data_IF_495730760444
#
_entry.id   IF_495730760444
#
_cell.length_a   1.000
_cell.length_b   1.000
_cell.length_c   1.000
_cell.angle_alpha   90.00
_cell.angle_beta   90.00
_cell.angle_gamma   90.00
#
_symmetry.space_group_name_H-M   'P 1'
#
loop_
_entity.id
_entity.type
_entity.pdbx_description
1 polymer ?
#
# COMPACT_ATOMS: atom_id res chain seq x y z
N UNK A 1 1.17 -0.10 21.74
CA UNK A 1 3.10 0.02 21.59
C UNK A 1 3.56 0.90 21.67
N UNK A 2 4.37 1.31 22.04
CA UNK A 2 5.56 2.58 22.10
C UNK A 2 5.38 3.41 20.82
N UNK A 3 5.31 4.93 21.09
CA UNK A 3 5.66 5.47 19.72
C UNK A 3 6.60 6.49 19.62
N UNK A 4 7.30 7.12 19.00
CA UNK A 4 8.10 8.24 19.18
C UNK A 4 7.12 9.29 19.81
N UNK A 5 7.72 10.62 20.52
CA UNK A 5 7.33 11.57 21.05
C UNK A 5 6.86 12.45 19.78
N UNK A 6 5.33 13.23 19.92
CA UNK A 6 4.76 13.77 18.90
C UNK A 6 5.81 15.33 18.59
N UNK A 7 6.36 15.94 19.49
CA UNK A 7 7.20 17.22 19.17
C UNK A 7 8.52 16.55 18.68
N UNK A 8 8.70 15.29 18.47
CA UNK A 8 10.24 15.07 18.26
C UNK A 8 9.70 14.51 16.99
N UNK A 9 8.55 13.73 16.40
CA UNK A 9 8.15 13.12 14.95
C UNK A 9 7.61 13.75 14.48
N UNK A 10 7.44 15.13 14.81
CA UNK A 10 7.04 15.72 13.72
C UNK A 10 7.67 16.55 12.77
N UNK A 11 9.29 16.21 13.04
CA UNK A 11 10.71 16.63 12.67
C UNK A 11 11.04 15.68 11.53
N UNK A 12 10.81 14.57 11.99
CA UNK A 12 11.35 13.45 11.11
C UNK A 12 10.60 12.63 10.14
N UNK A 13 11.69 11.71 9.50
CA UNK A 13 11.00 11.03 8.69
C UNK A 13 10.58 9.03 9.33
N UNK A 14 11.41 9.39 10.71
CA UNK A 14 11.58 8.32 11.18
C UNK A 14 10.43 7.20 11.68
N UNK A 15 10.76 6.12 11.64
CA UNK A 15 9.28 5.13 12.07
C UNK A 15 8.45 5.39 13.75
N UNK A 16 7.12 5.91 13.43
CA UNK A 16 6.36 6.90 14.59
C UNK A 16 6.28 4.99 15.32
N UNK A 17 6.07 4.23 15.24
CA UNK A 17 5.57 3.32 15.53
C UNK A 17 6.98 2.32 15.98
N UNK A 18 7.22 2.12 17.23
CA UNK A 18 8.70 1.48 17.42
C UNK A 18 8.63 0.01 17.23
N UNK A 19 7.43 -0.80 17.47
CA UNK A 19 7.40 -2.35 17.59
C UNK A 19 7.74 -2.76 19.25
N UNK A 20 6.88 -3.87 19.03
CA UNK A 20 7.53 -4.55 20.38
C UNK A 20 8.44 -4.84 20.85
N UNK A 21 9.27 -4.63 22.59
CA UNK A 21 9.77 -5.16 23.42
C UNK A 21 9.51 -6.90 22.96
N UNK A 22 10.26 -7.95 23.72
CA UNK A 22 10.31 -9.10 23.72
C UNK A 22 8.97 -9.58 24.96
N UNK A 23 9.35 -9.01 26.34
CA UNK A 23 8.51 -8.98 27.13
C UNK A 23 6.87 -8.62 26.63
N UNK A 24 6.84 -7.52 26.13
CA UNK A 24 5.85 -6.76 25.74
C UNK A 24 4.93 -8.12 24.29
N UNK A 25 5.49 -8.48 23.14
CA UNK A 25 4.77 -9.18 22.61
C UNK A 25 4.77 -10.55 22.94
N UNK A 26 5.61 -11.21 24.03
CA UNK A 26 5.14 -12.79 24.91
C UNK A 26 3.72 -12.17 25.63
N UNK A 27 3.50 -11.15 26.37
CA UNK A 27 2.72 -10.56 26.80
C UNK A 27 1.25 -10.42 26.18
N UNK A 28 1.00 -10.33 25.26
CA UNK A 28 0.47 -9.81 24.23
C UNK A 28 0.19 -11.34 23.51
N UNK A 29 1.22 -12.05 22.99
CA UNK A 29 0.76 -13.27 22.37
C UNK A 29 -0.04 -13.95 23.74
N UNK A 30 0.44 -13.65 25.03
CA UNK A 30 -0.38 -14.98 25.43
C UNK A 30 -1.79 -14.43 26.16
N UNK A 31 -2.27 -13.59 25.54
CA UNK A 31 -3.68 -13.26 25.41
C UNK A 31 -4.33 -14.05 24.18
N UNK A 32 -3.37 -14.98 23.39
CA UNK A 32 -4.37 -15.83 22.15
C UNK A 32 -4.89 -16.98 23.25
N UNK A 33 -6.12 -16.97 22.95
CA UNK A 33 -7.31 -17.88 23.95
C UNK A 33 -7.13 -19.81 22.95
N UNK A 34 -6.13 -19.96 21.90
CA UNK A 34 -5.74 -20.39 20.91
C UNK A 34 -7.34 -21.27 20.35
N UNK A 35 -8.20 -20.46 19.96
CA UNK A 35 -9.22 -20.80 19.08
C UNK A 35 -9.26 -22.06 18.20
N UNK A 36 -10.29 -23.08 18.61
CA UNK A 36 -10.26 -24.47 17.90
C UNK A 36 -10.84 -23.82 16.29
N UNK A 37 -11.29 -22.73 16.25
CA UNK A 37 -11.77 -22.32 14.74
C UNK A 37 -11.36 -21.33 14.80
N UNK A 38 -10.20 -20.64 14.24
CA UNK A 38 -9.47 -19.52 14.19
C UNK A 38 -10.04 -18.61 13.04
N UNK A 39 -10.70 -18.41 13.20
CA UNK A 39 -11.16 -17.12 12.16
C UNK A 39 -10.74 -16.30 11.65
N UNK A 40 -9.69 -15.42 12.51
CA UNK A 40 -8.61 -14.85 12.22
C UNK A 40 -7.49 -15.21 10.91
N UNK A 41 -7.31 -16.75 10.62
CA UNK A 41 -6.83 -17.11 9.28
C UNK A 41 -7.94 -16.83 8.13
N UNK A 42 -9.27 -17.03 8.75
CA UNK A 42 -9.83 -16.29 7.11
C UNK A 42 -10.28 -15.10 7.04
N UNK A 43 -10.29 -14.61 8.30
CA UNK A 43 -10.03 -13.25 7.85
C UNK A 43 -8.60 -12.72 7.23
N UNK A 44 -7.54 -13.20 7.51
CA UNK A 44 -6.28 -12.98 6.33
C UNK A 44 -6.33 -13.28 5.11
N UNK A 45 -6.21 -12.33 4.60
CA UNK A 45 -6.15 -12.72 2.80
C UNK A 45 -5.10 -13.32 1.89
N UNK A 46 -4.14 -13.76 2.55
CA UNK A 46 -2.87 -14.69 2.53
C UNK A 46 -3.04 -16.02 3.42
N UNK A 47 -3.78 -15.64 4.47
CA UNK A 47 -3.83 -16.95 5.28
C UNK A 47 -2.80 -17.32 6.31
N UNK A 48 -1.77 -16.60 6.92
CA UNK A 48 -1.53 -16.57 7.81
C UNK A 48 -2.01 -17.03 8.82
N UNK A 49 -0.76 -18.42 9.05
CA UNK A 49 -1.57 -19.21 10.60
C UNK A 49 -1.23 -19.09 11.88
N UNK A 50 -1.88 -17.89 11.55
CA UNK A 50 -2.19 -16.87 13.15
C UNK A 50 -2.00 -17.43 14.64
N UNK A 51 -2.78 -18.54 14.92
CA UNK A 51 -2.69 -19.09 15.81
C UNK A 51 -1.15 -19.67 16.22
N UNK A 52 -0.92 -20.23 15.36
CA UNK A 52 0.51 -21.22 15.43
C UNK A 52 1.68 -20.54 15.89
N UNK A 53 1.64 -19.26 14.86
CA UNK A 53 2.76 -18.39 15.20
C UNK A 53 2.81 -17.49 16.42
N UNK A 54 1.73 -17.04 16.71
CA UNK A 54 1.42 -16.53 18.16
C UNK A 54 1.57 -17.86 19.33
N UNK A 55 1.89 -18.86 19.20
CA UNK A 55 1.60 -20.00 20.15
C UNK A 55 3.71 -20.21 20.19
N UNK A 56 4.50 -19.97 19.00
CA UNK A 56 5.41 -20.08 18.57
C UNK A 56 5.99 -18.75 19.46
N UNK A 57 5.83 -17.53 19.79
CA UNK A 57 6.16 -16.46 20.02
C UNK A 57 5.98 -16.57 21.56
N UNK A 58 4.13 -17.14 22.60
CA UNK A 58 4.61 -17.31 23.63
C UNK A 58 5.65 -18.47 24.08
N UNK A 59 5.68 -19.33 23.28
CA UNK A 59 6.95 -20.38 23.29
C UNK A 59 8.35 -19.78 23.45
N UNK A 60 8.89 -18.93 23.21
CA UNK A 60 10.01 -18.03 22.84
C UNK A 60 10.51 -19.24 21.69
N UNK A 61 9.77 -19.88 20.64
CA UNK A 61 10.76 -20.28 19.52
C UNK A 61 10.29 -19.18 18.47
N UNK A 62 11.34 -18.29 18.06
CA UNK A 62 11.25 -17.40 17.17
C UNK A 62 11.22 -18.27 16.06
N UNK A 63 12.32 -18.70 15.94
CA UNK A 63 12.55 -19.35 14.41
C UNK A 63 11.47 -20.21 13.44
N UNK A 64 10.43 -20.58 14.65
CA UNK A 64 9.39 -21.62 14.33
C UNK A 64 8.24 -20.53 14.00
N UNK A 65 8.20 -19.26 14.88
CA UNK A 65 7.16 -18.36 14.42
C UNK A 65 7.78 -17.52 13.19
N UNK A 66 9.22 -17.42 12.64
CA UNK A 66 9.37 -17.16 11.62
C UNK A 66 9.00 -18.08 10.25
N UNK A 67 9.52 -19.40 10.64
CA UNK A 67 9.13 -20.31 9.31
C UNK A 67 7.29 -20.17 9.37
N UNK A 68 6.75 -20.43 10.22
CA UNK A 68 4.84 -20.19 9.70
C UNK A 68 4.37 -19.06 9.30
N UNK A 69 4.92 -18.12 9.42
CA UNK A 69 4.88 -17.10 8.47
C UNK A 69 4.97 -17.10 7.25
N UNK A 70 6.63 -17.33 7.06
CA UNK A 70 6.67 -17.25 6.01
C UNK A 70 6.55 -18.43 4.55
N UNK A 71 5.58 -19.51 5.39
CA UNK A 71 5.03 -20.27 4.75
C UNK A 71 3.78 -20.14 4.15
N UNK A 72 3.04 -18.56 4.11
CA UNK A 72 1.96 -18.24 3.43
C UNK A 72 2.10 -16.82 3.53
N UNK A 73 3.01 -16.01 3.75
CA UNK A 73 3.25 -14.46 4.00
C UNK A 73 4.62 -14.16 3.34
N UNK A 74 5.18 -13.96 1.90
CA UNK A 74 6.46 -13.29 1.49
C UNK A 74 6.76 -11.77 2.01
N UNK A 75 6.29 -11.57 3.25
CA UNK A 75 6.29 -10.43 3.13
C UNK A 75 6.44 -9.79 4.66
N UNK A 76 5.93 -10.21 5.87
CA UNK A 76 5.42 -10.12 7.27
C UNK A 76 5.85 -8.75 7.66
N UNK A 77 7.35 -8.22 7.49
CA UNK A 77 7.53 -7.13 7.92
C UNK A 77 6.81 -5.91 7.48
N UNK A 78 6.11 -5.96 6.00
CA UNK A 78 5.28 -5.17 5.58
C UNK A 78 4.08 -5.24 5.75
N UNK A 79 3.74 -6.28 6.16
CA UNK A 79 1.74 -6.58 5.96
C UNK A 79 1.55 -5.94 8.12
N UNK A 80 2.66 -6.43 8.82
CA UNK A 80 2.27 -5.87 10.18
C UNK A 80 2.29 -4.72 10.51
N UNK A 81 3.09 -3.78 9.61
CA UNK A 81 2.90 -2.64 9.75
C UNK A 81 2.08 -1.32 8.71
N UNK A 82 1.42 -2.29 7.94
CA UNK A 82 0.31 -1.32 7.08
C UNK A 82 -0.92 -1.68 6.34
N UNK A 83 -1.27 -3.05 7.12
CA UNK A 83 -2.77 -3.92 7.02
C UNK A 83 -3.58 -3.00 8.08
N UNK A 84 -4.62 -2.60 7.75
CA UNK A 84 -5.83 -2.34 8.01
C UNK A 84 -6.58 -3.47 8.93
N UNK A 85 -5.47 -3.85 9.94
CA UNK A 85 -6.33 -4.72 10.58
C UNK A 85 -7.30 -5.25 11.56
N UNK A 86 -7.85 -3.89 11.91
CA UNK A 86 -9.33 -3.45 12.33
C UNK A 86 -10.41 -4.09 11.65
N UNK A 87 -9.72 -3.87 9.77
CA UNK A 87 -10.90 -4.98 9.02
C UNK A 87 -10.84 -6.07 8.76
N UNK A 88 -9.60 -6.47 9.25
CA UNK A 88 -9.55 -7.90 8.80
C UNK A 88 -9.53 -8.89 9.86
N UNK A 89 -8.03 -9.60 9.99
CA UNK A 89 -7.60 -10.66 11.43
C UNK A 89 -8.07 -10.46 12.47
N UNK A 90 -7.93 -8.99 12.92
CA UNK A 90 -8.51 -8.89 14.52
C UNK A 90 -9.87 -8.43 14.44
N UNK A 91 -10.59 -8.01 13.26
CA UNK A 91 -11.87 -7.45 13.40
C UNK A 91 -12.85 -9.56 13.54
N UNK A 92 -12.04 -10.23 13.02
CA UNK A 92 -12.58 -11.22 13.19
C UNK A 92 -12.37 -11.96 14.40
N UNK A 93 -11.26 -11.52 15.12
CA UNK A 93 -10.86 -12.54 16.35
C UNK A 93 -11.59 -12.38 17.42
N UNK A 94 -11.99 -13.77 18.54
CA UNK A 94 -12.93 -14.04 19.05
C UNK A 94 -12.78 -13.04 20.02
N UNK A 95 -12.11 -12.62 20.59
CA UNK A 95 -11.50 -11.21 21.88
C UNK A 95 -12.51 -9.91 20.96
N UNK A 96 -12.29 -9.75 19.85
CA UNK A 96 -13.14 -8.12 19.70
C UNK A 96 -13.91 -8.20 20.00
N UNK A 97 -15.11 -9.02 20.23
CA UNK A 97 -16.13 -8.97 20.97
C UNK A 97 -16.37 -8.46 22.02
N UNK A 98 -15.24 -8.27 22.87
CA UNK A 98 -14.49 -7.79 24.31
C UNK A 98 -14.35 -6.38 24.13
N UNK A 99 -13.83 -5.71 22.54
CA UNK A 99 -13.16 -4.78 22.39
C UNK A 99 -11.57 -4.79 22.19
N UNK A 100 -10.95 -6.32 22.13
CA UNK A 100 -9.62 -6.14 22.87
C UNK A 100 -9.08 -7.61 22.00
N UNK A 101 -9.45 -7.25 20.91
CA UNK A 101 -8.60 -8.01 19.86
C UNK A 101 -7.38 -8.61 20.55
N UNK A 102 -6.49 -9.64 19.39
CA UNK A 102 -4.93 -9.96 19.78
C UNK A 102 -4.34 -9.04 19.03
N UNK A 103 -3.67 -8.34 19.02
CA UNK A 103 -2.47 -7.41 18.17
C UNK A 103 -2.11 -8.25 17.33
N UNK A 104 -2.18 -8.83 16.50
CA UNK A 104 -1.73 -9.75 15.27
C UNK A 104 -0.97 -8.63 14.47
N UNK A 105 -0.92 -7.83 13.65
CA UNK A 105 -0.34 -7.39 13.21
C UNK A 105 0.64 -7.08 13.65
N UNK A 106 0.97 -6.59 15.10
CA UNK A 106 2.08 -6.19 15.71
C UNK A 106 2.92 -7.12 16.25
N UNK A 107 2.18 -8.31 16.12
CA UNK A 107 3.15 -9.46 16.80
C UNK A 107 4.08 -10.08 15.37
N UNK A 108 3.10 -10.17 14.41
CA UNK A 108 3.54 -10.39 13.03
C UNK A 108 4.85 -9.28 12.82
N UNK A 109 5.24 -8.04 12.99
CA UNK A 109 5.68 -7.26 12.80
C UNK A 109 6.72 -7.67 13.62
N UNK A 110 6.78 -7.96 15.04
CA UNK A 110 7.94 -8.25 15.72
C UNK A 110 8.73 -9.51 15.63
N UNK A 111 7.90 -10.23 15.00
CA UNK A 111 8.40 -11.82 14.31
C UNK A 111 9.28 -11.20 13.29
N UNK A 112 9.07 -10.41 12.53
CA UNK A 112 9.40 -10.11 11.30
C UNK A 112 10.76 -9.35 11.68
N UNK A 113 10.86 -8.52 12.21
CA UNK A 113 11.61 -7.85 12.92
C UNK A 113 12.85 -8.44 13.68
N UNK A 114 12.46 -9.31 14.32
CA UNK A 114 13.29 -10.32 15.02
C UNK A 114 14.47 -11.11 13.92
N UNK A 115 13.28 -11.71 12.78
CA UNK A 115 14.36 -12.72 11.55
C UNK A 115 15.10 -11.36 10.78
N UNK A 116 14.94 -9.86 10.99
CA UNK A 116 15.76 -9.02 10.28
C UNK A 116 16.92 -9.04 10.99
N UNK A 117 17.26 -9.29 12.25
CA UNK A 117 18.18 -9.07 13.17
C UNK A 117 19.03 -10.52 13.48
N UNK A 118 18.37 -11.63 12.74
CA UNK A 118 18.98 -12.88 12.57
C UNK A 118 18.99 -13.74 11.52
N UNK A 119 19.57 -12.89 10.32
CA UNK A 119 19.51 -13.31 9.36
C UNK A 119 20.39 -14.77 8.79
N UNK A 120 21.25 -15.57 10.07
CA UNK A 120 21.30 -17.16 9.89
C UNK A 120 20.03 -17.71 10.02
N UNK A 121 19.02 -17.25 10.41
CA UNK A 121 18.00 -18.11 10.28
C UNK A 121 17.19 -18.48 8.93
N UNK A 122 17.07 -17.09 8.36
CA UNK A 122 16.84 -17.29 6.83
C UNK A 122 17.38 -18.45 5.97
N UNK A 123 19.29 -17.93 6.04
CA UNK A 123 19.99 -19.06 5.75
C UNK A 123 19.54 -20.49 6.01
N UNK A 124 19.89 -21.06 7.01
CA UNK A 124 19.05 -22.37 7.52
C UNK A 124 17.86 -22.60 7.11
N UNK A 125 17.05 -21.54 6.85
CA UNK A 125 15.50 -22.24 6.39
C UNK A 125 15.77 -22.10 4.98
N UNK A 126 16.63 -21.51 3.56
CA UNK A 126 16.50 -22.02 2.50
C UNK A 126 16.73 -22.60 2.17
N UNK A 127 15.32 -23.14 1.15
CA UNK A 127 15.52 -24.46 0.30
C UNK A 127 15.82 -24.54 -1.05
N UNK A 128 17.16 -25.07 -1.43
CA UNK A 128 17.46 -25.14 -2.85
C UNK A 128 16.31 -25.47 -3.60
N UNK A 129 15.72 -24.21 -4.75
CA UNK A 129 15.09 -24.29 -5.66
C UNK A 129 15.22 -25.16 -6.60
N UNK A 130 15.12 -26.33 -7.34
CA UNK A 130 15.07 -27.11 -8.56
C UNK A 130 14.27 -26.65 -9.59
N UNK A 131 14.95 -25.62 -10.80
CA UNK A 131 13.65 -25.51 -11.77
C UNK A 131 13.34 -26.48 -12.69
N UNK A 132 11.85 -26.52 -13.07
CA UNK A 132 10.93 -27.46 -13.74
C UNK A 132 11.15 -26.79 -15.07
N UNK A 133 11.74 -25.77 -15.67
CA UNK A 133 11.85 -25.40 -17.16
C UNK A 133 10.69 -24.96 -17.46
N UNK A 134 9.86 -24.20 -16.44
CA UNK A 134 8.62 -22.90 -16.88
C UNK A 134 8.81 -21.83 -16.32
N UNK A 135 8.97 -20.74 -17.18
CA UNK A 135 9.17 -19.59 -17.09
C UNK A 135 7.99 -18.15 -17.12
N UNK A 136 8.00 -17.93 -15.91
CA UNK A 136 6.61 -16.26 -15.83
C UNK A 136 7.26 -15.12 -15.67
N UNK A 137 6.81 -14.58 -16.72
CA UNK A 137 6.79 -13.16 -16.26
C UNK A 137 5.83 -12.26 -15.42
N UNK A 138 6.47 -11.34 -14.43
CA UNK A 138 5.58 -10.91 -13.63
C UNK A 138 5.90 -9.05 -14.20
N UNK A 139 4.51 -8.34 -14.48
CA UNK A 139 4.49 -7.06 -14.87
C UNK A 139 4.33 -5.84 -13.36
N UNK A 140 5.57 -5.38 -12.87
CA UNK A 140 5.33 -4.71 -11.73
C UNK A 140 5.35 -5.20 -10.52
N UNK A 141 6.41 -4.84 -9.56
CA UNK A 141 7.42 -4.70 -8.30
C UNK A 141 6.80 -4.93 -6.94
N UNK A 142 4.96 -4.43 -6.85
CA UNK A 142 4.51 -3.82 -5.91
C UNK A 142 4.02 -5.17 -4.90
N UNK A 143 3.41 -4.87 -4.12
CA UNK A 143 2.71 -6.41 -3.31
C UNK A 143 2.58 -7.46 -4.23
N UNK A 144 1.76 -7.17 -4.85
CA UNK A 144 1.10 -8.68 -5.94
C UNK A 144 2.22 -8.92 -6.44
N UNK A 145 2.88 -8.40 -7.45
CA UNK A 145 4.04 -8.63 -8.32
C UNK A 145 5.34 -9.76 -7.62
N UNK A 146 5.23 -9.28 -6.01
CA UNK A 146 6.29 -9.92 -4.89
C UNK A 146 6.04 -11.23 -4.52
N UNK A 147 4.70 -11.22 -4.19
CA UNK A 147 4.06 -11.93 -3.64
C UNK A 147 3.95 -13.05 -4.61
N UNK A 148 3.03 -12.60 -5.63
CA UNK A 148 3.73 -13.98 -6.56
C UNK A 148 4.62 -14.66 -7.14
N UNK A 149 5.91 -13.55 -6.92
CA UNK A 149 6.98 -14.03 -8.07
C UNK A 149 7.42 -14.91 -6.58
N UNK A 150 7.66 -14.46 -5.00
CA UNK A 150 7.94 -15.57 -4.13
C UNK A 150 7.37 -17.07 -4.33
N UNK A 151 6.36 -16.77 -4.73
CA UNK A 151 5.41 -18.37 -4.19
C UNK A 151 5.64 -19.41 -5.65
N UNK A 152 5.72 -18.35 -7.06
CA UNK A 152 6.14 -19.40 -7.72
C UNK A 152 7.66 -19.93 -7.74
N UNK A 153 8.09 -19.08 -7.37
CA UNK A 153 9.59 -19.08 -7.33
C UNK A 153 10.07 -20.73 -6.33
N UNK A 154 9.02 -20.50 -4.81
CA UNK A 154 9.51 -21.84 -4.12
C UNK A 154 8.32 -22.88 -4.55
N UNK A 155 8.05 -22.81 -5.88
CA UNK A 155 7.43 -24.19 -7.06
C UNK A 155 8.58 -24.67 -7.74
N UNK A 156 9.30 -24.14 -7.87
CA UNK A 156 10.53 -24.23 -8.75
C UNK A 156 10.29 -23.63 -10.38
N UNK A 157 9.54 -22.57 -10.36
CA UNK A 157 9.27 -21.64 -11.48
C UNK A 157 10.75 -20.52 -12.08
N UNK A 158 10.87 -20.54 -13.03
CA UNK A 158 11.66 -19.50 -13.61
C UNK A 158 11.17 -17.92 -13.35
N UNK A 159 11.51 -17.36 -12.64
CA UNK A 159 10.13 -16.21 -12.69
C UNK A 159 11.40 -14.59 -12.81
N UNK A 160 10.88 -13.49 -13.76
CA UNK A 160 11.29 -12.58 -13.98
C UNK A 160 9.98 -11.07 -13.85
N UNK A 161 10.59 -10.19 -12.97
CA UNK A 161 9.95 -8.87 -12.78
C UNK A 161 10.71 -8.28 -13.43
N UNK A 162 9.13 -7.66 -14.33
CA UNK A 162 9.85 -6.14 -14.95
C UNK A 162 9.35 -4.95 -14.21
N UNK A 163 9.88 -4.17 -13.79
CA UNK A 163 9.22 -3.11 -12.83
C UNK A 163 9.71 -1.41 -13.52
N UNK A 164 8.68 -0.91 -13.82
CA UNK A 164 9.03 0.49 -14.48
C UNK A 164 9.81 1.68 -13.87
N UNK A 165 9.95 1.26 -12.66
CA UNK A 165 10.91 2.39 -11.86
C UNK A 165 12.24 1.56 -11.90
N UNK A 166 13.39 2.77 -11.42
CA UNK A 166 14.81 2.78 -10.99
C UNK A 166 14.56 1.66 -9.88
N UNK A 167 13.51 1.25 -9.01
CA UNK A 167 13.49 0.98 -7.81
C UNK A 167 12.08 0.10 -7.51
N UNK A 168 12.19 -1.78 -6.72
CA UNK A 168 11.41 -2.21 -7.27
C UNK A 168 10.31 -2.21 -5.38
N UNK A 169 9.70 -2.55 -5.39
CA UNK A 169 8.11 -2.09 -4.59
C UNK A 169 7.03 -1.68 -4.59
N UNK A 170 6.79 -0.82 -5.64
CA UNK A 170 5.92 -0.01 -6.22
C UNK A 170 5.46 0.54 -5.23
N UNK A 171 4.02 1.16 -4.55
CA UNK A 171 3.44 2.00 -3.64
C UNK A 171 4.59 1.54 -2.19
N UNK A 172 5.21 0.71 -1.95
CA UNK A 172 5.62 0.18 -0.62
C UNK A 172 6.77 1.23 -0.78
N UNK A 173 7.38 1.90 -1.97
CA UNK A 173 8.45 2.66 -1.91
C UNK A 173 8.20 3.75 -2.04
N UNK A 174 7.06 4.48 -3.13
CA UNK A 174 6.86 5.90 -3.78
C UNK A 174 6.24 5.93 -2.89
N UNK A 175 4.88 5.62 -2.35
CA UNK A 175 3.75 6.14 -2.11
C UNK A 175 3.60 6.11 -0.48
N UNK A 176 3.57 5.30 0.51
CA UNK A 176 3.72 4.85 2.24
C UNK A 176 5.08 5.61 2.18
N UNK A 177 5.13 6.47 3.29
CA UNK A 177 6.39 7.25 3.81
C UNK A 177 7.26 6.20 5.16
N UNK A 178 8.43 6.59 4.85
CA UNK A 178 9.22 6.32 5.71
C UNK A 178 8.93 5.99 7.56
N UNK A 179 8.16 6.87 7.99
CA UNK A 179 7.63 7.27 9.30
C UNK A 179 6.41 6.14 9.60
N UNK A 180 5.78 5.09 8.46
CA UNK A 180 4.98 4.46 8.60
C UNK A 180 5.61 2.93 8.31
N UNK A 181 6.27 3.00 6.64
CA UNK A 181 7.37 1.50 6.04
C UNK A 181 8.66 2.31 5.80
N UNK A 182 9.33 2.05 6.81
CA UNK A 182 10.92 1.91 6.78
C UNK A 182 11.48 1.59 5.43
N UNK A 183 11.88 2.38 4.72
CA UNK A 183 12.26 1.70 3.19
C UNK A 183 13.38 0.84 2.88
N UNK A 184 14.52 0.47 4.32
CA UNK A 184 15.01 -0.19 4.33
C UNK A 184 14.44 -2.01 4.61
N UNK A 185 13.20 -1.65 5.45
CA UNK A 185 12.16 -2.95 5.63
C UNK A 185 11.99 -3.55 4.09
N UNK A 186 11.17 -2.85 3.40
CA UNK A 186 10.50 -3.29 2.44
C UNK A 186 11.85 -3.57 1.16
N UNK A 187 13.21 -3.15 1.40
CA UNK A 187 14.48 -3.51 0.39
C UNK A 187 14.75 -4.88 0.80
N UNK A 188 14.56 -4.99 2.27
CA UNK A 188 14.97 -6.39 2.70
C UNK A 188 14.02 -7.85 2.31
N UNK A 189 12.66 -7.38 2.41
CA UNK A 189 11.66 -8.31 1.38
C UNK A 189 11.73 -8.61 0.09
N UNK A 190 12.22 -7.12 -0.50
CA UNK A 190 12.64 -7.66 -1.87
C UNK A 190 13.86 -8.30 -2.42
N UNK A 191 14.95 -8.01 -1.57
CA UNK A 191 16.10 -9.07 -1.32
C UNK A 191 15.77 -10.61 -0.67
N UNK A 192 14.65 -10.90 -0.17
CA UNK A 192 14.36 -11.73 0.41
C UNK A 192 13.98 -12.52 -0.86
N UNK A 193 12.97 -11.98 -1.83
CA UNK A 193 12.46 -11.98 -3.03
C UNK A 193 13.66 -12.89 -3.96
N UNK A 194 14.75 -11.74 -4.12
CA UNK A 194 15.68 -12.33 -5.06
C UNK A 194 16.74 -13.50 -4.95
N UNK A 195 16.41 -13.70 -3.40
CA UNK A 195 17.24 -14.79 -3.24
C UNK A 195 16.44 -15.94 -3.24
N UNK A 196 15.32 -16.14 -3.50
CA UNK A 196 14.83 -17.40 -4.01
C UNK A 196 15.19 -17.15 -5.53
N UNK A 197 15.93 -16.61 -6.19
CA UNK A 197 15.51 -17.27 -7.42
C UNK A 197 15.16 -15.76 -8.69
N UNK A 198 14.43 -15.17 -8.12
CA UNK A 198 13.81 -13.98 -9.15
C UNK A 198 14.44 -13.11 -9.40
N UNK A 199 14.81 -13.03 -10.75
CA UNK A 199 15.69 -11.61 -11.33
C UNK A 199 14.15 -10.53 -11.37
N UNK A 200 14.82 -9.19 -11.17
CA UNK A 200 14.22 -8.10 -11.29
C UNK A 200 14.41 -7.42 -12.46
N UNK A 201 14.17 -6.64 -13.09
CA UNK A 201 15.03 -5.75 -14.40
C UNK A 201 14.16 -4.52 -14.16
N UNK A 202 14.58 -3.60 -13.73
CA UNK A 202 14.11 -1.99 -13.28
C UNK A 202 14.41 -1.37 -14.73
N UNK A 203 13.80 -0.05 -14.39
CA UNK A 203 13.69 1.29 -15.67
C UNK A 203 13.07 0.18 -17.00
N UNK A 204 12.34 -0.74 -16.47
CA UNK A 204 11.40 -1.81 -17.56
C UNK A 204 10.01 -1.46 -17.69
N UNK A 205 9.20 -0.07 -18.70
CA UNK A 205 8.17 0.07 -19.07
C UNK A 205 7.75 -1.03 -19.88
N UNK A 206 6.59 -1.93 -19.18
CA UNK A 206 5.88 -2.85 -20.10
C UNK A 206 4.88 -2.21 -21.13
N UNK A 207 4.71 -2.43 -22.34
CA UNK A 207 4.04 -1.70 -23.42
C UNK A 207 4.71 -0.05 -23.91
N UNK A 208 5.86 -0.46 -23.75
CA UNK A 208 6.71 0.67 -24.27
C UNK A 208 7.88 -0.14 -24.65
N UNK A 209 8.62 -0.32 -23.77
CA UNK A 209 9.77 -1.22 -24.05
C UNK A 209 9.77 -2.52 -24.86
N UNK A 210 8.90 -3.41 -24.07
CA UNK A 210 7.78 -4.77 -24.86
C UNK A 210 6.73 -4.61 -24.58
N UNK A 211 6.49 -5.84 -25.32
CA UNK A 211 4.48 -5.86 -25.21
C UNK A 211 4.63 -6.81 -24.24
N UNK A 212 3.07 -7.36 -23.88
CA UNK A 212 2.98 -8.25 -23.53
C UNK A 212 2.94 -9.27 -24.19
N UNK A 213 2.65 -9.18 -25.34
CA UNK A 213 2.77 -10.17 -26.42
C UNK A 213 3.94 -10.66 -26.84
N UNK A 214 4.41 -9.35 -26.68
CA UNK A 214 6.32 -10.13 -26.91
C UNK A 214 6.94 -10.56 -26.45
N UNK A 215 6.34 -10.69 -24.59
CA UNK A 215 6.98 -11.34 -23.74
C UNK A 215 6.52 -13.37 -23.58
N UNK A 216 5.29 -13.13 -24.28
CA UNK A 216 4.69 -14.05 -24.51
C UNK A 216 5.89 -14.89 -26.18
N UNK A 217 6.49 -14.39 -26.99
CA UNK A 217 6.73 -14.76 -28.02
C UNK A 217 8.49 -14.72 -27.29
N UNK A 218 8.36 -14.36 -26.36
CA UNK A 218 10.01 -14.67 -26.01
C UNK A 218 10.40 -15.17 -25.09
N UNK A 219 9.42 -16.30 -25.11
CA UNK A 219 9.68 -17.64 -24.08
C UNK A 219 9.33 -17.71 -22.86
N UNK A 220 8.02 -16.53 -22.10
CA UNK A 220 7.83 -17.03 -21.39
C UNK A 220 6.46 -17.66 -21.21
N UNK A 221 6.46 -18.61 -19.90
CA UNK A 221 4.88 -19.74 -20.65
C UNK A 221 3.71 -18.86 -19.85
N UNK A 222 3.95 -17.91 -19.03
CA UNK A 222 2.78 -17.36 -18.51
C UNK A 222 3.17 -15.93 -17.98
N UNK A 223 1.90 -14.98 -18.29
CA UNK A 223 2.23 -13.25 -17.49
C UNK A 223 1.17 -12.92 -16.58
N UNK A 224 2.05 -12.67 -15.38
CA UNK A 224 1.00 -11.50 -14.56
C UNK A 224 1.01 -10.35 -14.43
N UNK A 225 0.27 -9.60 -14.54
CA UNK A 225 0.00 -8.20 -14.96
C UNK A 225 -0.20 -7.49 -13.21
N UNK A 226 0.33 -7.01 -12.86
CA UNK A 226 0.37 -6.38 -11.32
C UNK A 226 0.74 -5.10 -11.39
N UNK A 227 0.59 -4.30 -12.39
CA UNK A 227 1.34 -2.25 -12.03
C UNK A 227 0.71 -1.65 -10.80
N UNK A 228 -0.25 -1.76 -10.80
CA UNK A 228 -1.44 -1.41 -10.00
C UNK A 228 -2.14 -0.14 -10.24
N UNK A 229 -2.72 0.77 -9.93
CA UNK A 229 -3.33 1.62 -10.45
C UNK A 229 -2.49 3.11 -9.77
N UNK A 230 -1.92 3.55 -10.82
CA UNK A 230 -0.78 4.57 -10.55
C UNK A 230 -1.77 6.18 -10.73
N UNK A 231 -2.11 6.04 -11.84
CA UNK A 231 -2.84 7.66 -12.61
C UNK A 231 -3.73 8.31 -11.27
N UNK A 232 -3.39 9.66 -11.20
CA UNK A 232 -3.54 10.21 -10.14
C UNK A 232 -5.13 10.76 -10.39
N UNK A 233 -6.14 11.00 -9.95
CA UNK A 233 -7.34 11.41 -10.25
C UNK A 233 -7.24 12.81 -9.61
N UNK A 234 -8.18 14.19 -10.73
CA UNK A 234 -8.42 15.45 -10.35
C UNK A 234 -9.65 15.40 -10.29
N UNK A 235 -9.56 17.20 -9.45
CA UNK A 235 -11.36 17.33 -8.94
C UNK A 235 -11.79 17.93 -10.53
N UNK A 236 -10.84 18.30 -11.39
CA UNK A 236 -11.74 18.81 -12.46
C UNK A 236 -12.07 20.30 -12.15
N UNK A 237 -11.86 21.16 -11.77
CA UNK A 237 -12.36 22.25 -10.65
C UNK A 237 -11.44 23.90 -11.52
N UNK A 238 -11.60 24.90 -11.45
CA UNK A 238 -11.11 26.07 -12.17
C UNK A 238 -9.77 26.30 -11.01
N UNK A 239 -8.49 26.36 -11.96
CA UNK A 239 -7.42 26.72 -10.95
C UNK A 239 -6.52 25.66 -10.66
N UNK A 240 -6.83 24.35 -11.13
CA UNK A 240 -6.50 23.24 -10.44
C UNK A 240 -4.67 22.61 -10.94
N UNK A 241 -4.59 23.82 -12.35
CA UNK A 241 -3.56 23.25 -12.51
C UNK A 241 -2.78 24.65 -12.27
N UNK A 242 -2.62 24.84 -11.44
CA UNK A 242 -1.75 26.31 -10.79
C UNK A 242 -0.34 25.71 -10.01
N UNK A 243 0.92 26.75 -10.04
CA UNK A 243 1.40 26.49 -9.03
C UNK A 243 1.85 25.97 -7.60
N UNK A 244 2.47 25.09 -7.60
CA UNK A 244 2.34 25.10 -5.75
C UNK A 244 0.80 23.92 -5.42
N UNK A 245 0.19 23.66 -6.52
CA UNK A 245 -0.62 22.68 -6.66
C UNK A 245 -0.12 20.76 -7.14
N UNK A 246 -0.26 20.29 -6.37
CA UNK A 246 0.30 18.48 -6.61
C UNK A 246 -0.74 17.70 -6.67
N UNK A 247 -0.36 16.55 -7.27
CA UNK A 247 -1.27 15.69 -7.41
C UNK A 247 -0.27 14.62 -5.88
N UNK A 248 -0.87 13.72 -5.28
CA UNK A 248 -0.28 12.98 -4.12
C UNK A 248 0.69 12.46 -4.80
N UNK A 249 0.55 12.00 -5.83
CA UNK A 249 1.55 11.18 -6.53
C UNK A 249 2.89 11.76 -6.65
N UNK A 250 2.48 12.80 -7.62
CA UNK A 250 3.92 13.50 -7.25
C UNK A 250 4.51 13.71 -5.98
N UNK A 251 3.78 14.27 -5.17
CA UNK A 251 4.46 14.74 -3.87
C UNK A 251 4.99 14.00 -2.84
N UNK A 252 4.14 12.90 -3.44
CA UNK A 252 4.89 11.54 -1.89
C UNK A 252 5.86 10.86 -3.02
N UNK A 253 6.04 10.77 -4.74
CA UNK A 253 7.50 10.71 -4.96
C UNK A 253 7.98 10.95 -4.85
N UNK A 254 8.68 12.34 -4.76
CA UNK A 254 9.44 13.82 -4.89
C UNK A 254 9.55 13.25 -3.12
N UNK A 255 8.66 12.85 -2.09
CA UNK A 255 9.28 12.63 -0.88
C UNK A 255 10.24 11.64 -0.26
N UNK A 256 9.21 10.56 -0.85
CA UNK A 256 9.66 9.07 -0.76
C UNK A 256 10.87 8.54 -1.72
N UNK A 257 10.33 8.35 -3.05
CA UNK A 257 10.97 7.62 -3.77
C UNK A 257 12.46 8.78 -3.85
N UNK A 258 12.67 10.27 -4.34
CA UNK A 258 13.34 10.82 -4.35
C UNK A 258 14.05 11.60 -3.32
N UNK A 259 13.89 11.03 -1.83
CA UNK A 259 14.22 11.58 -0.97
C UNK A 259 13.76 13.06 -0.99
N UNK A 260 13.40 14.16 -1.20
CA UNK A 260 13.31 15.37 -1.80
C UNK A 260 13.41 16.20 0.00
N UNK A 261 13.06 15.10 0.71
CA UNK A 261 13.15 15.98 2.13
C UNK A 261 13.94 15.87 3.32
N UNK A 262 15.52 15.58 1.77
CA UNK A 262 16.83 15.89 2.23
C UNK A 262 17.57 16.94 1.33
N UNK A 263 16.97 17.57 0.17
CA UNK A 263 17.25 18.20 -0.25
C UNK A 263 17.93 19.48 0.52
N UNK A 264 19.66 19.45 0.01
CA UNK A 264 20.06 19.31 -1.19
C UNK A 264 21.05 18.03 -1.11
N UNK A 265 21.12 17.44 -0.63
CA UNK A 265 21.85 15.95 -0.29
C UNK A 265 21.02 14.84 -1.40
N UNK A 266 19.89 15.35 -1.61
CA UNK A 266 19.21 14.55 -2.70
C UNK A 266 19.09 15.54 -4.11
N UNK A 267 19.11 15.31 -5.01
CA UNK A 267 19.02 16.32 -6.06
C UNK A 267 17.49 16.42 -6.20
N UNK A 268 16.29 16.12 -6.51
CA UNK A 268 15.19 16.50 -6.48
C UNK A 268 14.51 17.36 -5.16
N UNK A 269 14.11 18.83 -5.59
CA UNK A 269 13.49 19.76 -5.12
C UNK A 269 11.77 19.23 -4.82
N UNK A 270 11.67 19.38 -3.71
CA UNK A 270 9.52 20.11 -3.00
C UNK A 270 9.84 21.29 -2.56
N UNK A 271 8.52 21.39 -3.15
CA UNK A 271 8.05 23.32 -2.30
C UNK A 271 6.86 22.88 -1.60
N UNK A 272 7.03 23.27 -0.35
CA UNK A 272 5.62 23.23 0.35
C UNK A 272 5.88 24.66 1.12
N UNK A 273 4.89 25.40 1.06
CA UNK A 273 4.57 26.67 1.68
C UNK A 273 3.64 26.35 3.42
N UNK A 274 3.69 27.43 3.97
CA UNK A 274 3.47 27.75 5.16
C UNK A 274 2.03 27.30 5.66
N UNK A 275 0.52 27.10 4.80
CA UNK A 275 -0.37 26.63 4.81
C UNK A 275 -0.36 25.68 3.85
N UNK A 276 -1.02 24.09 3.89
CA UNK A 276 -1.51 23.48 3.08
C UNK A 276 -2.85 22.81 3.09
N UNK A 277 -3.29 22.74 2.12
CA UNK A 277 -4.40 21.79 2.00
C UNK A 277 -4.42 20.52 1.15
N UNK A 278 -4.64 19.47 2.17
CA UNK A 278 -4.80 18.25 1.69
C UNK A 278 -6.41 17.83 1.14
N UNK A 279 -6.64 17.43 -0.17
CA UNK A 279 -8.04 16.84 -0.30
C UNK A 279 -8.32 15.27 -0.55
N UNK A 280 -8.82 15.32 0.48
CA UNK A 280 -8.98 13.47 0.85
C UNK A 280 -9.23 13.37 1.85
N UNK A 281 -10.07 12.05 2.24
CA UNK A 281 -9.56 10.92 3.38
C UNK A 281 -9.06 9.64 3.36
N UNK A 282 -8.03 9.02 2.64
CA UNK A 282 -7.95 7.79 2.85
C UNK A 282 -6.37 8.35 3.39
N UNK A 283 -5.21 7.10 2.97
CA UNK A 283 -3.98 6.75 4.08
C UNK A 283 -3.22 7.74 2.90
N UNK A 284 -3.27 7.97 2.06
CA UNK A 284 -2.94 8.76 1.04
C UNK A 284 -3.01 10.12 1.33
N UNK A 285 -3.57 10.57 1.88
CA UNK A 285 -4.17 11.85 2.30
C UNK A 285 -3.62 12.48 3.55
N UNK A 286 -3.83 11.33 4.29
CA UNK A 286 -2.99 11.22 5.86
C UNK A 286 -1.59 11.40 5.42
N UNK A 287 -0.88 10.23 4.83
CA UNK A 287 0.34 10.47 4.32
C UNK A 287 0.92 11.52 3.86
N UNK A 288 0.13 12.15 2.76
CA UNK A 288 0.69 13.95 2.15
C UNK A 288 0.37 14.66 3.24
N UNK A 289 -0.52 14.92 3.82
CA UNK A 289 -0.80 15.96 5.16
C UNK A 289 0.27 15.35 5.99
N UNK A 290 0.97 14.83 6.73
CA UNK A 290 1.82 14.10 7.93
C UNK A 290 3.29 14.32 6.94
N UNK A 291 3.59 14.21 6.01
CA UNK A 291 4.68 14.77 5.10
C UNK A 291 4.88 15.82 5.15
N UNK A 292 3.63 16.74 4.47
CA UNK A 292 4.24 18.54 4.56
C UNK A 292 4.12 18.74 6.04
N UNK A 293 3.79 18.17 7.03
CA UNK A 293 4.08 18.83 8.52
C UNK A 293 5.81 19.02 8.27
N UNK A 294 5.85 17.44 8.13
CA UNK A 294 7.84 17.23 8.48
C UNK A 294 8.77 17.94 7.60
N UNK A 295 7.62 18.39 6.18
CA UNK A 295 8.52 19.41 5.64
C UNK A 295 8.44 20.86 6.05
N UNK A 296 8.07 20.83 6.93
CA UNK A 296 7.80 22.53 7.61
C UNK A 296 6.77 23.42 7.32
N UNK A 297 5.61 22.52 7.03
CA UNK A 297 4.04 23.94 7.14
C UNK A 297 4.00 23.71 8.41
N UNK A 298 3.63 24.83 8.35
CA UNK A 298 3.39 25.97 9.85
C UNK A 298 1.42 25.23 10.06
N UNK A 299 1.03 25.17 9.11
CA UNK A 299 -0.71 24.40 9.40
C UNK A 299 -1.08 23.46 7.85
N UNK A 300 -1.51 22.36 8.61
CA UNK A 300 -1.91 21.67 7.39
C UNK A 300 -3.53 21.25 7.61
N UNK A 301 -4.17 21.53 6.79
CA UNK A 301 -5.91 21.70 6.47
C UNK A 301 -5.96 20.43 5.62
N UNK A 302 -6.92 19.01 6.53
CA UNK A 302 -7.22 17.96 5.83
C UNK A 302 -8.59 18.48 5.04
N UNK A 303 -8.61 18.61 3.86
CA UNK A 303 -10.41 18.91 3.06
C UNK A 303 -11.40 17.44 2.84
N UNK A 304 -12.25 17.52 3.80
CA UNK A 304 -12.53 15.84 3.34
C UNK A 304 -14.55 15.80 3.03
N UNK A 305 -14.93 15.82 2.01
CA UNK A 305 -16.03 15.74 2.01
C UNK A 305 -17.17 15.19 2.59
N UNK A 306 -16.94 14.27 3.07
CA UNK A 306 -17.89 13.49 4.26
C UNK A 306 -17.18 13.71 5.69
N UNK A 307 -18.29 12.77 6.72
CA UNK A 307 -17.13 12.83 8.10
C UNK A 307 -16.36 12.07 8.43
N UNK A 308 -15.96 12.19 9.52
CA UNK A 308 -14.82 11.31 10.57
C UNK A 308 -15.00 9.62 10.35
N UNK A 309 -16.46 9.14 10.39
CA UNK A 309 -16.68 8.11 10.04
C UNK A 309 -16.76 7.29 9.19
N UNK A 310 -16.64 8.13 7.35
CA UNK A 310 -16.65 7.54 6.52
C UNK A 310 -14.73 7.59 5.83
N UNK A 311 -14.19 8.20 6.54
CA UNK A 311 -13.23 8.23 6.04
C UNK A 311 -12.37 6.60 6.01
N UNK A 312 -11.73 6.42 5.06
CA UNK A 312 -11.14 5.26 4.44
C UNK A 312 -9.76 5.03 5.11
N UNK A 313 -9.31 5.75 5.60
CA UNK A 313 -7.52 6.28 6.24
C UNK A 313 -7.76 4.55 7.23
N UNK A 314 -6.88 4.20 7.68
CA UNK A 314 -6.27 3.74 8.79
C UNK A 314 -6.76 4.80 9.91
N UNK A 315 -7.16 3.54 10.88
CA UNK A 315 -7.85 4.32 12.56
C UNK A 315 -5.73 4.81 13.20
N UNK A 316 -5.31 3.64 13.11
CA UNK A 316 -3.94 4.79 13.91
C UNK A 316 -3.27 5.90 13.31
N UNK A 317 -3.49 5.89 11.88
CA UNK A 317 -2.88 6.96 10.97
C UNK A 317 -3.73 8.19 10.61
N UNK A 318 -5.05 8.07 11.10
CA UNK A 318 -5.62 9.40 11.39
C UNK A 318 -5.71 9.93 12.90
N UNK A 319 -5.37 9.07 14.09
CA UNK A 319 -4.85 9.56 15.30
C UNK A 319 -3.45 10.30 15.23
N UNK A 320 -2.49 9.37 14.75
CA UNK A 320 -1.32 9.98 14.82
C UNK A 320 -1.70 11.15 13.85
N UNK A 321 -2.47 11.46 12.73
CA UNK A 321 -2.28 13.11 12.10
C UNK A 321 -2.70 13.73 12.89
N UNK A 322 -3.50 13.52 13.53
CA UNK A 322 -4.36 14.54 14.61
C UNK A 322 -3.47 15.17 16.04
N UNK A 323 -2.57 13.50 16.47
CA UNK A 323 -1.65 14.21 17.32
C UNK A 323 -0.47 14.74 17.29
N UNK A 324 -0.09 14.71 15.51
CA UNK A 324 1.00 15.74 15.09
C UNK A 324 0.57 17.14 14.62
N UNK A 325 -0.90 17.50 14.94
CA UNK A 325 -1.92 18.92 14.32
C UNK A 325 -2.43 19.03 13.42
N UNK A 326 -2.66 17.98 12.62
CA UNK A 326 -3.60 18.39 11.20
C UNK A 326 -4.90 18.37 11.30
N UNK A 327 -5.58 19.68 10.83
CA UNK A 327 -6.38 20.20 10.84
C UNK A 327 -7.15 19.27 10.28
N UNK A 328 -8.86 18.76 11.02
CA UNK A 328 -9.49 18.25 9.65
C UNK A 328 -10.66 19.16 9.30
N UNK A 329 -10.56 19.10 8.32
CA UNK A 329 -11.96 20.14 7.45
C UNK A 329 -12.90 19.13 7.09
N UNK A 330 -13.68 18.68 7.69
CA UNK A 330 -15.02 17.55 7.57
C UNK A 330 -16.01 18.26 6.41
N UNK A 331 -16.90 17.26 6.74
CA UNK A 331 -18.27 17.72 5.15
C UNK A 331 -17.47 18.81 4.86
N UNK A 332 -16.79 19.59 3.86
CA UNK A 332 -16.19 20.57 3.34
C UNK A 332 -15.30 20.22 1.67
N UNK A 333 -15.78 20.69 0.43
CA UNK A 333 -15.22 20.08 -0.65
C UNK A 333 -14.99 21.98 -1.27
N UNK A 334 -14.22 21.25 -2.31
CA UNK A 334 -13.36 23.39 -2.95
C UNK A 334 -14.38 23.08 -4.25
N UNK A 335 -14.27 24.21 -4.04
CA UNK A 335 -15.13 24.64 -5.46
C UNK A 335 -14.28 25.57 -6.54
N UNK A 336 -12.97 26.19 -6.31
CA UNK A 336 -12.01 26.25 -7.26
C UNK A 336 -10.82 26.59 -6.63
N UNK A 337 -9.58 26.85 -7.10
CA UNK A 337 -7.83 27.49 -6.60
C UNK A 337 -8.10 28.93 -7.10
N UNK A 338 -7.45 29.73 -5.97
CA UNK A 338 -7.00 31.36 -6.30
C UNK A 338 -5.76 31.61 -6.82
N UNK A 339 -5.42 32.65 -7.71
CA UNK A 339 -4.06 32.45 -7.75
C UNK A 339 -3.40 33.49 -7.53
N UNK A 340 -2.32 34.02 -6.65
CA UNK A 340 -1.54 35.43 -7.31
C UNK A 340 -1.18 36.11 -8.29
N UNK A 341 -0.72 36.88 -8.23
CA UNK A 341 0.10 37.62 -9.45
C UNK A 341 1.40 37.18 -10.07
N UNK A 342 1.74 35.97 -9.55
CA UNK A 342 2.71 35.35 -10.26
C UNK A 342 2.43 33.87 -10.80
N UNK A 343 0.98 33.95 -11.06
CA UNK A 343 0.62 32.18 -11.25
C UNK A 343 0.46 31.18 -9.99
N UNK A 344 0.56 31.32 -8.70
CA UNK A 344 0.32 30.41 -7.85
C UNK A 344 -0.51 30.34 -6.93
N UNK A 345 -0.98 29.15 -6.76
CA UNK A 345 -2.07 29.17 -5.44
C UNK A 345 -1.63 29.96 -4.68
N UNK A 346 -2.79 30.92 -3.73
CA UNK A 346 -2.47 32.11 -3.00
C UNK A 346 -4.03 31.33 -1.63
N UNK A 347 -5.07 30.94 -2.55
CA UNK A 347 -6.35 30.68 -1.70
C UNK A 347 -6.97 28.93 -2.42
N UNK A 348 -7.97 28.59 -1.38
CA UNK A 348 -9.06 27.92 -1.97
C UNK A 348 -10.40 28.13 -1.39
N UNK A 349 -11.28 28.17 -2.23
CA UNK A 349 -12.22 28.57 -2.04
C UNK A 349 -13.45 26.87 -1.82
N UNK A 350 -14.18 27.15 -0.72
CA UNK A 350 -14.83 25.73 -0.17
C UNK A 350 -15.82 25.74 0.12
N UNK A 351 -16.82 24.82 0.12
CA UNK A 351 -18.34 25.06 0.25
C UNK A 351 -18.46 23.81 1.56
N UNK A 352 -19.58 24.32 2.44
CA UNK A 352 -19.98 22.93 3.22
C UNK A 352 -20.76 21.76 2.65
N UNK A 353 -21.02 20.53 3.32
CA UNK A 353 -21.98 19.22 2.50
C UNK A 353 -22.30 19.04 4.23
N UNK A 354 -23.61 18.24 3.37
CA UNK A 354 -24.12 17.48 4.90
C UNK A 354 -24.54 16.00 4.25
N UNK A 355 -24.33 14.94 4.95
CA UNK A 355 -24.80 13.53 4.58
C UNK A 355 -25.68 13.05 4.39
N UNK A 356 -26.44 12.89 3.06
CA UNK A 356 -27.57 11.83 2.74
C UNK A 356 -27.37 10.83 3.18
N UNK A 357 -28.05 9.90 2.10
CA UNK A 357 -28.36 8.48 1.94
C UNK A 357 -26.92 7.48 1.63
N UNK A 358 -26.34 6.87 2.32
CA UNK A 358 -25.46 5.65 1.70
C UNK A 358 -25.27 5.66 0.42
N UNK A 359 -24.41 5.48 0.12
CA UNK A 359 -23.48 5.11 -1.15
C UNK A 359 -23.67 3.49 -1.89
N UNK A 360 -23.22 3.28 -3.14
CA UNK A 360 -22.81 1.59 -3.46
C UNK A 360 -21.89 1.34 -2.55
N UNK A 361 -21.21 1.78 -1.75
CA UNK A 361 -19.86 1.45 -1.03
C UNK A 361 -20.44 1.53 0.67
N UNK A 362 -21.86 1.92 0.55
CA UNK A 362 -22.18 1.71 2.07
C UNK A 362 -22.38 3.29 3.43
N UNK A 363 -21.21 3.91 2.18
CA UNK A 363 -21.06 5.34 3.08
C UNK A 363 -22.03 6.72 2.73
N UNK A 364 -22.35 7.10 3.46
CA UNK A 364 -23.02 8.63 3.51
C UNK A 364 -22.75 9.03 2.57
N UNK A 365 -23.67 9.36 1.24
CA UNK A 365 -23.43 10.23 0.21
C UNK A 365 -22.81 12.38 0.60
N UNK A 366 -21.99 12.77 0.06
CA UNK A 366 -22.01 14.37 0.18
C UNK A 366 -22.97 14.98 -0.48
N UNK A 367 -23.68 15.63 -0.05
CA UNK A 367 -24.55 16.72 -0.40
C UNK A 367 -23.86 18.32 -0.44
N UNK A 368 -23.64 19.07 -1.46
CA UNK A 368 -23.66 20.31 -1.20
C UNK A 368 -24.67 21.22 -0.64
N UNK A 369 -24.37 21.90 0.52
CA UNK A 369 -24.95 22.62 1.12
C UNK A 369 -24.78 24.52 0.70
N UNK A 370 -26.26 24.82 -0.04
CA UNK A 370 -26.03 25.89 -0.71
C UNK A 370 -25.73 27.00 0.00
N UNK A 371 -25.00 28.20 -0.39
CA UNK A 371 -24.64 29.41 0.53
C UNK A 371 -23.53 29.48 1.70
N UNK A 372 -23.16 28.50 1.58
CA UNK A 372 -21.98 28.05 2.86
C UNK A 372 -20.32 28.34 1.74
N UNK A 373 -20.57 28.79 0.93
CA UNK A 373 -18.89 29.44 0.26
C UNK A 373 -17.48 29.97 1.12
N UNK A 374 -17.08 29.54 1.12
CA UNK A 374 -16.12 30.19 2.18
C UNK A 374 -14.55 30.20 1.53
N UNK A 375 -13.44 30.91 1.93
CA UNK A 375 -12.48 30.98 1.18
C UNK A 375 -11.22 30.66 2.44
N UNK A 376 -10.31 29.91 2.32
CA UNK A 376 -9.09 29.99 3.42
C UNK A 376 -8.15 30.03 2.20
N UNK A 377 -6.61 30.82 2.57
CA UNK A 377 -5.26 30.91 2.74
C UNK A 377 -4.95 29.67 2.41
N UNK A 378 -4.21 29.45 1.32
CA UNK A 378 -3.77 28.18 1.11
C UNK A 378 -2.34 28.25 0.13
N UNK A 379 -0.73 27.98 0.13
CA UNK A 379 0.60 28.25 -0.37
C UNK A 379 0.57 27.09 -1.20
N UNK A 380 0.11 25.90 -1.34
CA UNK A 380 0.10 24.72 -1.49
C UNK A 380 -0.90 23.70 -1.72
N UNK A 381 -1.76 23.17 -2.31
CA UNK A 381 -1.98 22.13 -2.52
C UNK A 381 -2.28 20.74 -2.89
N UNK A 382 -2.53 19.21 -2.34
CA UNK A 382 -2.08 18.07 -2.37
C UNK A 382 -3.41 17.29 -2.60
N UNK A 383 -3.52 17.28 -4.03
CA UNK A 383 -4.94 16.43 -4.63
C UNK A 383 -4.45 14.93 -4.27
N UNK A 384 -5.97 14.47 -3.40
CA UNK A 384 -5.25 12.96 -2.58
C UNK A 384 -6.60 12.46 -2.70
N UNK A 385 -7.16 12.29 -4.77
CA UNK A 385 -8.69 11.80 -4.79
C UNK A 385 -8.62 10.06 -4.83
N UNK A 386 -7.58 9.32 -4.77
CA UNK A 386 -7.40 8.34 -5.25
C UNK A 386 -6.83 8.14 -6.61
N UNK A 387 -6.92 6.89 -7.09
CA UNK A 387 -5.77 6.60 -8.83
C UNK A 387 -6.98 5.72 -9.64
N UNK A 388 -6.02 5.90 -10.50
CA UNK A 388 -6.91 4.99 -12.06
C UNK A 388 -5.79 3.72 -12.12
N UNK A 389 -6.47 3.20 -12.98
CA UNK A 389 -5.14 2.10 -13.52
C UNK A 389 -4.89 3.06 -15.21
N UNK A 390 -3.36 2.62 -15.91
CA UNK A 390 -2.97 3.35 -16.57
C UNK A 390 -3.29 2.67 -17.85
N UNK A 391 -3.40 3.13 -18.80
CA UNK A 391 -4.15 2.06 -20.27
C UNK A 391 -2.90 1.96 -21.05
N UNK A 392 -1.40 2.08 -20.65
CA UNK A 392 -0.29 1.70 -21.34
C UNK A 392 -0.62 -0.11 -21.83
N UNK A 393 -0.69 -0.74 -20.64
CA UNK A 393 -0.56 -2.18 -20.95
C UNK A 393 -1.63 -2.69 -21.77
N UNK A 394 -2.78 -2.10 -21.23
CA UNK A 394 -4.01 -2.52 -22.13
C UNK A 394 -4.31 -2.33 -23.27
N UNK A 395 -3.67 -1.00 -23.60
CA UNK A 395 -3.66 -0.54 -25.42
C UNK A 395 -2.89 -1.11 -26.03
N UNK A 396 -1.39 -1.46 -25.78
CA UNK A 396 -0.49 -2.82 -26.06
C UNK A 396 -0.98 -4.08 -26.24
N UNK A 397 -1.65 -4.66 -25.50
CA UNK A 397 -2.20 -6.10 -25.49
C UNK A 397 -3.26 -6.60 -25.96
N UNK A 398 -3.38 -7.22 -27.42
CA UNK A 398 -4.32 -7.65 -27.82
C UNK A 398 -5.11 -8.83 -27.65
N UNK A 399 -6.59 -8.60 -27.35
CA UNK A 399 -7.40 -9.72 -26.74
C UNK A 399 -7.69 -9.45 -25.16
N UNK A 400 -6.82 -7.96 -24.54
CA UNK A 400 -6.88 -8.25 -23.07
C UNK A 400 -8.41 -7.35 -22.87
N UNK A 401 -9.38 -8.15 -22.51
CA UNK A 401 -10.56 -6.67 -21.94
C UNK A 401 -10.52 -5.59 -20.65
N UNK A 402 -11.05 -4.65 -20.71
CA UNK A 402 -10.94 -3.91 -19.66
C UNK A 402 -12.28 -3.66 -19.19
N UNK A 403 -12.60 -3.23 -18.30
CA UNK A 403 -13.77 -2.04 -17.60
C UNK A 403 -14.19 -0.92 -17.96
N UNK A 404 -15.21 -0.92 -17.53
CA UNK A 404 -15.65 0.50 -17.84
C UNK A 404 -14.70 2.16 -17.40
N UNK A 405 -14.07 1.01 -16.27
CA UNK A 405 -13.49 2.09 -15.32
C UNK A 405 -11.62 1.82 -15.57
N UNK A 406 -11.44 1.20 -16.54
CA UNK A 406 -10.17 0.86 -16.76
C UNK A 406 -9.45 -0.15 -16.75
N UNK A 407 -9.55 -0.87 -15.23
CA UNK A 407 -9.46 -2.12 -15.04
C UNK A 407 -9.54 -3.27 -15.70
N UNK A 408 -8.35 -4.26 -15.46
CA UNK A 408 -8.27 -5.66 -16.43
C UNK A 408 -9.38 -6.37 -15.43
N UNK A 409 -10.74 -6.65 -16.52
CA UNK A 409 -10.98 -7.83 -16.14
C UNK A 409 -10.60 -9.12 -16.04
N UNK A 410 -10.61 -9.54 -14.60
CA UNK A 410 -10.30 -10.61 -14.40
C UNK A 410 -10.85 -11.71 -13.32
N UNK A 411 -10.72 -12.75 -13.37
CA UNK A 411 -11.26 -13.31 -11.85
C UNK A 411 -10.96 -13.21 -10.73
N UNK A 412 -12.24 -12.77 -9.89
CA UNK A 412 -11.14 -12.90 -8.68
C UNK A 412 -10.88 -13.84 -8.07
N UNK A 413 -11.38 -15.11 -8.05
CA UNK A 413 -11.07 -16.28 -7.69
C UNK A 413 -9.69 -17.51 -7.71
N UNK A 414 -9.40 -16.63 -9.32
CA UNK A 414 -8.24 -16.97 -9.83
C UNK A 414 -7.28 -16.15 -10.60
N UNK A 415 -7.74 -14.94 -10.91
CA UNK A 415 -7.30 -14.08 -11.16
C UNK A 415 -6.64 -13.97 -12.65
N UNK A 416 -7.56 -15.36 -13.70
CA UNK A 416 -7.20 -15.38 -15.15
C UNK A 416 -7.80 -14.47 -15.80
N UNK A 417 -7.53 -13.46 -16.87
CA UNK A 417 -7.79 -12.67 -17.98
C UNK A 417 -8.59 -13.16 -19.39
N UNK A 418 -9.20 -12.36 -19.92
CA UNK A 418 -9.76 -12.84 -21.48
C UNK A 418 -9.07 -12.88 -22.24
N UNK A 419 -7.23 -13.01 -21.66
CA UNK A 419 -6.10 -13.34 -22.57
C UNK A 419 -5.44 -14.21 -22.36
N UNK A 420 -5.65 -15.80 -22.76
CA UNK A 420 -4.76 -16.66 -22.70
C UNK A 420 -3.38 -17.08 -22.18
N UNK A 421 -3.06 -17.73 -20.93
CA UNK A 421 -1.45 -17.33 -20.41
C UNK A 421 -0.96 -15.82 -19.79
N UNK A 422 -2.31 -15.47 -19.46
CA UNK A 422 -2.51 -13.83 -18.91
C UNK A 422 -2.98 -14.13 -17.76
N UNK A 423 -2.89 -13.27 -16.64
CA UNK A 423 -3.34 -13.09 -15.36
C UNK A 423 -3.19 -11.47 -14.99
N UNK A 424 -4.03 -11.49 -13.36
CA UNK A 424 -4.00 -10.33 -13.47
C UNK A 424 -4.20 -10.12 -11.97
N UNK A 425 -3.53 -9.17 -11.23
CA UNK A 425 -4.06 -9.27 -10.02
C UNK A 425 -3.44 -7.55 -8.97
N UNK A 426 -4.01 -7.40 -8.09
CA UNK A 426 -4.09 -6.26 -7.37
C UNK A 426 -4.81 -5.00 -7.56
N UNK A 427 -4.41 -3.75 -7.51
CA UNK A 427 -5.60 -2.66 -8.13
C UNK A 427 -5.30 -2.64 -9.54
N UNK A 428 -4.09 -3.08 -10.55
CA UNK A 428 -4.95 -3.38 -11.90
C UNK A 428 -6.19 -4.08 -12.11
N UNK A 429 -6.50 -5.20 -11.05
CA UNK A 429 -7.62 -6.01 -11.41
C UNK A 429 -9.11 -5.52 -10.62
N UNK A 430 -8.89 -4.65 -9.32
CA UNK A 430 -9.74 -4.33 -8.68
C UNK A 430 -10.41 -2.82 -8.45
N UNK A 431 -9.31 -1.97 -8.90
CA UNK A 431 -8.70 -0.63 -8.51
C UNK A 431 -8.01 -0.25 -6.94
N UNK A 432 -8.00 0.78 -6.59
CA UNK A 432 -7.04 1.19 -5.16
C UNK A 432 -8.02 0.26 -4.34
N UNK A 433 -6.87 -0.44 -3.87
CA UNK A 433 -7.12 -1.68 -2.59
C UNK A 433 -6.15 -0.85 -1.41
N UNK A 434 -5.70 -2.49 -0.93
CA UNK A 434 -4.97 -3.06 0.14
C UNK A 434 -4.03 -3.01 0.02
N UNK A 435 -2.64 -3.26 0.52
CA UNK A 435 -1.43 -4.19 0.28
C UNK A 435 -1.73 -5.24 0.48
N UNK A 436 -2.51 -5.80 1.46
CA UNK A 436 -2.43 -7.38 1.54
C UNK A 436 -3.78 -7.58 0.86
N UNK A 437 -4.68 -7.02 0.14
CA UNK A 437 -5.44 -7.99 -0.65
C UNK A 437 -4.80 -7.79 -1.82
N UNK A 438 -4.04 -7.24 -2.29
CA UNK A 438 -2.91 -7.14 -3.62
C UNK A 438 -2.36 -8.30 -3.47
N UNK A 439 -1.68 -8.35 -2.30
CA UNK A 439 -0.80 -9.98 -2.23
C UNK A 439 -1.69 -10.70 -2.23
N UNK A 440 -2.77 -11.31 -1.75
CA UNK A 440 -3.67 -12.07 -1.59
C UNK A 440 -4.15 -12.46 -3.18
N UNK A 441 -4.44 -11.51 -4.27
CA UNK A 441 -4.21 -11.41 -5.92
C UNK A 441 -3.27 -12.55 -5.85
N UNK A 442 -1.72 -11.63 -5.59
CA UNK A 442 -0.75 -12.59 -6.45
C UNK A 442 -0.69 -13.99 -5.53
N UNK A 443 -1.14 -13.97 -4.54
CA UNK A 443 -0.99 -15.34 -3.99
C UNK A 443 -2.16 -16.46 -4.94
N UNK A 444 -3.10 -16.02 -5.21
CA UNK A 444 -4.40 -16.60 -6.23
C UNK A 444 -4.05 -16.78 -7.60
N UNK A 445 -3.55 -16.21 -7.82
CA UNK A 445 -2.72 -16.46 -9.31
C UNK A 445 -1.57 -17.16 -9.38
N UNK A 446 -0.31 -16.97 -8.58
CA UNK A 446 0.49 -18.23 -8.50
C UNK A 446 -0.03 -19.77 -8.24
N UNK A 447 -1.13 -19.78 -6.90
CA UNK A 447 -1.85 -20.96 -7.45
C UNK A 447 -2.57 -21.22 -9.06
N UNK A 448 -2.91 -20.55 -9.41
CA UNK A 448 -3.94 -20.73 -10.78
C UNK A 448 -2.91 -20.72 -11.80
N UNK A 449 -1.45 -20.58 -11.65
CA UNK A 449 -0.27 -20.25 -12.90
C UNK A 449 -0.27 -21.63 -13.03
N UNK A 450 0.09 -22.28 -11.47
CA UNK A 450 0.90 -23.68 -11.16
C UNK A 450 -0.20 -24.70 -11.38
N UNK A 451 -1.83 -25.05 -11.46
CA UNK A 451 -2.15 -25.74 -11.89
C UNK A 451 -2.47 -25.51 -13.83
N UNK A 452 -2.53 -24.11 -13.71
CA UNK A 452 -2.34 -24.36 -15.20
C UNK A 452 -1.58 -25.05 -15.75
N UNK A 453 0.38 -24.87 -15.60
CA UNK A 453 1.27 -26.00 -16.07
C UNK A 453 1.16 -27.16 -15.80
N UNK A 454 0.32 -27.90 -14.47
CA UNK A 454 0.31 -29.20 -14.18
C UNK A 454 -0.82 -29.85 -14.91
N UNK A 455 -1.57 -29.33 -15.60
CA UNK A 455 -2.97 -29.79 -16.75
C UNK A 455 -4.06 -30.09 -16.11
#
# INVERSE_FOLDING_TARGET
>A
MPKQEVAVRRRNFNEVALGYREQQAVEEASRCIQCKKPNCITGCPVGVNIPEFIRAVREGDMPEAVRIIKSTNSLPAITGRVCPQETQCEMVCALNKKGAPIAVGRLERYVADWERSHPEIEERQKKRVTFNGKKVAIVGSGPAGLTCAADLAKLGYEVTIFEALHVAGGVLMYGIPEFRLPKDVVQAEVDYVKSLGVEIKLDHVIGKIATVDELLQNGYDAVFLSPGAGAPMFLNIPGENLSGIYSANEFLTRTNLMKAYRFPEYDTPIKVGRNVAVIGGGNVAMDASRCALRLGAEGVHLIYRRSEVEMPARAEERENAKEEGVIFKLLTNPSRFIEDESGKVKAVECYEMELGEPDESGRRRPIQKPGTEFTMPVDTVIVALGTSPNPIIPSTTKGLEVTKWGTVKADEDNGRTSKGRVWCGGDMATGAATVISAMGAGKRAAADINTYFEG
#
